data_IF_451788310446
#
_entry.id   IF_451788310446
#
_cell.length_a   1.000
_cell.length_b   1.000
_cell.length_c   1.000
_cell.angle_alpha   90.00
_cell.angle_beta   90.00
_cell.angle_gamma   90.00
#
_symmetry.space_group_name_H-M   'P 1'
#
loop_
_entity.id
_entity.type
_entity.pdbx_description
1 polymer ?
#
# COMPACT_ATOMS: atom_id res chain seq x y z
N UNK A 1 0.53 -0.99 -18.56
CA UNK A 1 -0.92 -1.97 -18.92
C UNK A 1 -1.07 -3.12 -17.63
N UNK A 2 0.28 -3.58 -17.38
CA UNK A 2 0.76 -5.08 -16.50
C UNK A 2 -0.18 -5.09 -15.79
N UNK A 3 -0.37 -4.19 -14.57
CA UNK A 3 -1.31 -3.65 -13.36
C UNK A 3 -2.48 -4.39 -13.94
N UNK A 4 -3.32 -3.95 -14.55
CA UNK A 4 -4.68 -4.11 -15.00
C UNK A 4 -4.69 -5.07 -15.59
N UNK A 5 -3.65 -5.83 -16.17
CA UNK A 5 -4.80 -7.24 -17.27
C UNK A 5 -5.37 -8.41 -16.16
N UNK A 6 -5.86 -9.12 -16.87
CA UNK A 6 -7.24 -10.03 -16.19
C UNK A 6 -5.71 -11.05 -16.02
N UNK A 7 -4.78 -11.28 -16.69
CA UNK A 7 -3.84 -12.97 -16.67
C UNK A 7 -2.98 -12.14 -15.55
N UNK A 8 -2.79 -10.84 -15.24
CA UNK A 8 -1.79 -11.05 -13.83
C UNK A 8 -3.00 -10.58 -12.79
N UNK A 9 -3.97 -10.40 -12.93
CA UNK A 9 -4.87 -10.36 -11.96
C UNK A 9 -5.20 -12.23 -11.15
N UNK A 10 -4.86 -12.89 -12.25
CA UNK A 10 -5.23 -14.15 -12.05
C UNK A 10 -3.83 -14.73 -11.24
N UNK A 11 -3.32 -14.35 -11.79
CA UNK A 11 -1.28 -14.80 -11.25
C UNK A 11 -1.39 -14.35 -9.66
N UNK A 12 -1.97 -12.75 -9.48
CA UNK A 12 -1.87 -12.30 -8.48
C UNK A 12 -2.82 -13.05 -7.15
N UNK A 13 -3.97 -13.38 -7.65
CA UNK A 13 -4.99 -14.34 -6.88
C UNK A 13 -4.48 -15.72 -5.98
N UNK A 14 -3.76 -16.29 -7.36
CA UNK A 14 -2.95 -17.35 -6.83
C UNK A 14 -2.39 -17.35 -6.08
N UNK A 15 -1.60 -16.52 -5.69
CA UNK A 15 -0.43 -15.89 -4.83
C UNK A 15 -1.12 -15.49 -3.71
N UNK A 16 -1.90 -15.56 -2.82
CA UNK A 16 -2.60 -14.80 -2.36
C UNK A 16 -2.50 -13.10 -1.92
N UNK A 17 -2.14 -12.67 -2.88
CA UNK A 17 -1.66 -11.15 -3.27
C UNK A 17 -2.07 -9.75 -3.13
N UNK A 18 -2.32 -9.19 -2.14
CA UNK A 18 -3.60 -8.11 -2.26
C UNK A 18 -3.27 -7.28 -3.34
N UNK A 19 -4.82 -6.86 -4.05
CA UNK A 19 -5.01 -5.71 -5.14
C UNK A 19 -4.15 -4.80 -4.57
N UNK A 20 -2.71 -4.29 -5.16
CA UNK A 20 -2.11 -2.96 -4.91
C UNK A 20 -1.61 -2.37 -6.23
N UNK A 21 -2.53 -1.39 -7.07
CA UNK A 21 -2.25 -1.02 -8.36
C UNK A 21 -2.12 -0.32 -8.64
N UNK A 22 -1.46 1.32 -7.22
CA UNK A 22 -1.01 2.06 -7.12
C UNK A 22 0.27 2.41 -7.45
N UNK A 23 0.43 3.50 -8.30
CA UNK A 23 1.76 3.89 -9.02
C UNK A 23 1.78 5.80 -8.98
N UNK A 24 3.39 5.61 -9.40
CA UNK A 24 3.67 7.40 -9.55
C UNK A 24 3.22 7.71 -8.40
N UNK A 25 2.63 9.47 -8.26
CA UNK A 25 1.73 10.62 -7.73
C UNK A 25 1.22 9.77 -6.62
N UNK A 26 0.12 8.62 -7.02
CA UNK A 26 -0.78 8.18 -6.61
C UNK A 26 -0.28 7.13 -5.71
N UNK A 27 0.37 6.83 -5.31
CA UNK A 27 1.19 5.80 -4.34
C UNK A 27 2.50 6.64 -3.70
N UNK A 28 2.89 7.67 -3.81
CA UNK A 28 3.24 8.46 -2.99
C UNK A 28 2.44 9.28 -1.76
N UNK A 29 1.94 9.49 -2.86
CA UNK A 29 0.74 10.41 -1.84
C UNK A 29 0.11 9.38 -0.65
N UNK A 30 -0.26 8.00 -1.36
CA UNK A 30 -0.36 6.84 -0.47
C UNK A 30 0.39 7.00 0.58
N UNK A 31 1.96 6.57 0.64
CA UNK A 31 2.44 6.01 1.25
C UNK A 31 2.80 7.21 2.43
N UNK A 32 2.94 8.62 1.94
CA UNK A 32 3.47 9.72 2.60
C UNK A 32 1.75 9.36 4.05
N UNK A 33 0.47 9.26 3.45
CA UNK A 33 -0.52 9.79 4.38
C UNK A 33 0.00 8.23 5.69
N UNK A 34 0.35 6.89 4.97
CA UNK A 34 0.73 5.63 5.94
C UNK A 34 0.99 5.76 6.80
N UNK A 35 2.17 6.45 6.46
CA UNK A 35 3.44 7.13 7.33
C UNK A 35 3.40 7.97 8.36
N UNK A 36 2.44 9.24 8.31
CA UNK A 36 1.85 10.28 9.19
C UNK A 36 1.32 9.51 9.93
N UNK A 37 0.44 8.26 9.60
CA UNK A 37 -1.17 7.46 10.31
C UNK A 37 -0.39 6.90 10.88
N UNK A 38 0.92 5.89 10.80
CA UNK A 38 1.84 5.21 11.87
C UNK A 38 2.54 5.88 13.21
N UNK A 39 2.91 7.04 12.17
CA UNK A 39 3.72 8.15 13.41
C UNK A 39 2.91 8.11 14.38
N UNK A 40 1.99 8.67 14.49
CA UNK A 40 0.68 9.29 15.42
C UNK A 40 0.43 8.07 15.63
N UNK A 41 -0.34 6.93 15.32
CA UNK A 41 -0.30 5.77 16.10
C UNK A 41 0.75 5.46 16.97
N UNK A 42 1.69 5.29 16.49
CA UNK A 42 3.08 4.94 17.54
C UNK A 42 3.27 6.03 19.04
N UNK A 43 2.99 7.11 18.58
CA UNK A 43 3.59 8.46 19.66
C UNK A 43 2.06 7.97 20.85
N UNK A 44 1.03 7.81 20.17
CA UNK A 44 -0.39 7.65 20.87
C UNK A 44 -0.06 6.09 21.81
N UNK A 45 0.86 4.88 21.10
CA UNK A 45 1.56 3.65 21.76
C UNK A 45 2.91 3.71 22.91
N UNK A 46 3.05 5.26 22.47
CA UNK A 46 4.26 5.80 23.62
C UNK A 46 5.41 4.83 22.63
N UNK A 47 6.02 4.57 21.69
CA UNK A 47 6.69 4.15 20.93
C UNK A 47 7.92 4.67 20.39
N UNK A 48 7.44 5.62 20.41
CA UNK A 48 8.46 7.04 19.80
C UNK A 48 7.81 8.23 21.16
N UNK A 49 8.91 9.14 20.86
CA UNK A 49 8.63 10.67 21.41
C UNK A 49 8.41 11.60 20.31
#
# INVERSE_FOLDING_TARGET
KILASEDFAKLRDQRELFPFAMTGAELDTYVKKQVADYKLMAREFGLIQ
#
